data_IF_466816888253
#
_entry.id   IF_466816888253
#
_cell.length_a   1.000
_cell.length_b   1.000
_cell.length_c   1.000
_cell.angle_alpha   90.00
_cell.angle_beta   90.00
_cell.angle_gamma   90.00
#
_symmetry.space_group_name_H-M   'P 1'
#
loop_
_entity.id
_entity.type
_entity.pdbx_description
1 polymer ?
#
# COMPACT_ATOMS: atom_id res chain seq x y z
N UNK A 1 -7.37 15.48 -0.10
CA UNK A 1 -5.65 15.17 -0.51
C UNK A 1 -6.26 13.65 -0.18
N UNK A 2 -5.06 13.14 -0.94
CA UNK A 2 -5.06 11.58 -1.87
C UNK A 2 -4.01 11.31 -0.67
N UNK A 3 -4.14 9.85 -0.38
CA UNK A 3 -2.78 8.81 0.32
C UNK A 3 -2.94 8.06 -0.64
N UNK A 4 -1.42 7.62 -1.13
CA UNK A 4 -1.09 6.35 -1.74
C UNK A 4 -0.68 5.36 -1.12
N UNK A 5 -1.63 4.50 -0.36
CA UNK A 5 -1.00 3.39 0.32
C UNK A 5 -0.20 2.24 -0.26
N UNK A 6 1.02 1.59 -0.13
CA UNK A 6 1.62 1.17 -1.10
C UNK A 6 1.17 -0.74 -0.24
N UNK A 7 0.99 -1.68 -0.50
CA UNK A 7 0.65 -2.95 -0.07
C UNK A 7 1.48 -3.49 -0.79
N UNK A 8 2.10 -4.99 0.08
CA UNK A 8 2.75 -5.99 0.13
C UNK A 8 1.66 -7.49 0.54
N UNK A 9 1.84 -8.00 -0.90
CA UNK A 9 1.32 -9.52 -0.60
C UNK A 9 2.25 -10.61 -0.60
N UNK A 10 2.42 -11.79 0.52
CA UNK A 10 2.76 -12.80 0.83
C UNK A 10 1.95 -13.69 0.05
N UNK A 11 2.25 -14.66 -0.72
CA UNK A 11 1.73 -15.96 -0.53
C UNK A 11 2.26 -16.84 -0.58
N UNK A 12 1.96 -18.16 0.69
CA UNK A 12 2.73 -19.42 1.12
C UNK A 12 3.16 -19.97 -0.53
N UNK A 13 3.94 -20.88 -0.18
CA UNK A 13 4.50 -21.76 -0.88
C UNK A 13 3.71 -22.65 -1.26
N UNK A 14 2.28 -22.71 -0.87
CA UNK A 14 1.17 -23.40 -1.63
C UNK A 14 0.08 -22.45 -1.96
N UNK A 15 0.45 -21.49 -2.02
CA UNK A 15 -1.16 -20.29 -2.34
C UNK A 15 -2.39 -20.25 -1.92
N UNK A 16 -2.00 -21.28 -0.46
CA UNK A 16 -3.73 -20.99 0.49
C UNK A 16 -3.34 -19.80 1.34
N UNK A 17 -2.32 -19.38 1.91
CA UNK A 17 -2.69 -18.10 2.84
C UNK A 17 -1.93 -16.94 2.29
N UNK A 18 -2.99 -15.44 2.32
CA UNK A 18 -2.38 -14.69 1.56
C UNK A 18 -2.19 -13.77 2.79
N UNK A 19 -1.28 -13.07 3.00
CA UNK A 19 -0.93 -11.74 4.15
C UNK A 19 -0.01 -10.91 3.37
N UNK A 20 -1.18 -9.48 3.97
CA UNK A 20 -0.77 -8.15 3.08
C UNK A 20 -0.36 -8.07 4.27
N UNK A 21 0.45 -6.76 3.71
CA UNK A 21 1.54 -5.59 4.41
C UNK A 21 1.41 -4.26 4.41
N UNK A 22 1.04 -3.07 4.57
CA UNK A 22 1.25 -1.64 4.72
C UNK A 22 2.72 -1.88 4.90
N UNK A 23 2.99 -1.48 3.00
CA UNK A 23 4.48 -0.97 2.96
C UNK A 23 4.65 0.32 3.74
N UNK A 24 3.88 1.46 3.59
CA UNK A 24 3.70 2.29 3.32
C UNK A 24 2.85 3.45 2.46
N UNK A 25 2.47 4.78 3.41
CA UNK A 25 1.60 5.69 2.81
C UNK A 25 2.24 6.61 2.53
N UNK A 26 1.83 7.38 1.29
CA UNK A 26 3.02 8.11 0.34
C UNK A 26 1.70 9.21 0.02
N UNK A 27 2.01 10.68 0.02
CA UNK A 27 1.57 11.79 -0.63
C UNK A 27 1.07 11.93 -1.75
N UNK A 28 2.52 11.60 -2.93
CA UNK A 28 2.23 11.08 -4.53
C UNK A 28 2.64 9.46 -4.44
N UNK A 29 2.24 9.29 -6.26
CA UNK A 29 2.05 8.10 -6.96
C UNK A 29 3.48 7.70 -6.93
N UNK A 30 4.63 8.89 -7.38
CA UNK A 30 5.61 8.46 -7.90
C UNK A 30 6.71 7.96 -6.50
N UNK A 31 6.23 8.60 -4.95
CA UNK A 31 7.19 8.16 -3.96
C UNK A 31 6.82 6.72 -3.80
N UNK A 32 5.15 6.50 -3.47
CA UNK A 32 5.03 4.68 -3.81
C UNK A 32 5.39 4.59 -4.40
N UNK A 33 5.69 4.50 -5.48
CA UNK A 33 6.06 3.47 -6.92
C UNK A 33 7.45 3.06 -6.37
N UNK A 34 8.21 4.51 -5.99
CA UNK A 34 9.26 4.25 -5.45
C UNK A 34 9.74 3.39 -3.96
N UNK A 35 9.25 3.55 -3.26
CA UNK A 35 8.85 2.52 -2.25
C UNK A 35 8.62 1.28 -2.37
N UNK A 36 7.73 0.86 -3.72
CA UNK A 36 7.90 -0.81 -3.81
C UNK A 36 8.41 -1.05 -4.89
N UNK A 37 9.23 -0.33 -5.36
CA UNK A 37 10.54 -0.50 -6.47
C UNK A 37 11.48 -1.56 -5.25
N UNK A 38 11.38 -1.00 -4.14
CA UNK A 38 12.54 -1.17 -3.31
C UNK A 38 12.55 -2.16 -2.49
N UNK A 39 11.29 -2.88 -1.83
CA UNK A 39 11.24 -4.15 -2.18
C UNK A 39 10.22 -5.04 -2.65
N UNK A 40 10.11 -4.80 -3.82
CA UNK A 40 9.12 -5.75 -4.61
C UNK A 40 9.86 -7.23 -4.40
N UNK A 41 10.64 -7.25 -4.23
CA UNK A 41 11.15 -9.02 -4.28
C UNK A 41 11.24 -9.25 -2.85
N UNK A 42 10.50 -9.16 -2.00
CA UNK A 42 10.11 -9.17 -0.46
C UNK A 42 8.57 -9.61 -0.56
N UNK A 43 8.07 -9.48 -1.98
CA UNK A 43 6.38 -9.69 -1.86
C UNK A 43 6.28 -10.56 -3.33
N UNK A 44 5.07 -11.18 -3.60
CA UNK A 44 4.93 -11.38 -4.46
C UNK A 44 4.16 -10.98 -5.01
N UNK A 45 3.36 -10.03 -4.55
CA UNK A 45 2.37 -9.17 -5.50
C UNK A 45 2.37 -7.72 -4.46
N UNK A 46 2.47 -6.58 -5.09
CA UNK A 46 2.12 -5.17 -4.58
C UNK A 46 1.25 -4.22 -5.28
N UNK A 47 0.35 -3.52 -4.64
CA UNK A 47 -0.20 -2.91 -5.35
C UNK A 47 -0.02 -1.45 -4.64
N UNK A 48 -0.89 -0.40 -5.23
CA UNK A 48 -1.00 1.22 -4.71
C UNK A 48 -2.35 1.63 -4.62
N UNK A 49 -2.64 1.32 -3.38
CA UNK A 49 -4.27 1.73 -3.66
C UNK A 49 -4.55 3.31 -2.89
N UNK A 50 -5.32 4.28 -3.71
CA UNK A 50 -5.35 5.59 -3.17
C UNK A 50 -6.95 5.76 -2.13
N UNK A 51 -6.41 6.57 -1.36
CA UNK A 51 -6.96 6.86 -0.20
C UNK A 51 -7.62 8.71 -0.42
N UNK A 52 -8.93 8.92 -0.67
CA UNK A 52 -8.82 9.93 -0.48
C UNK A 52 -9.33 10.91 0.82
N UNK A 53 -8.57 11.39 1.90
CA UNK A 53 -8.85 11.92 2.74
C UNK A 53 -9.39 13.20 2.82
N UNK A 54 -10.52 13.60 3.20
CA UNK A 54 -11.54 14.64 3.30
C UNK A 54 -11.11 15.07 4.83
N UNK A 55 -10.72 16.49 4.96
CA UNK A 55 -10.49 16.95 6.22
C UNK A 55 -12.20 16.85 7.11
N UNK A 56 -12.81 17.63 6.60
CA UNK A 56 -14.25 17.46 7.31
C UNK A 56 -14.63 16.14 7.64
N UNK A 57 -14.96 15.22 7.22
CA UNK A 57 -14.67 13.60 7.70
C UNK A 57 -13.94 13.19 9.19
N UNK A 58 -12.73 13.92 9.14
CA UNK A 58 -11.81 13.79 9.71
C UNK A 58 -11.95 15.09 10.86
N UNK A 59 -12.82 15.76 10.92
CA UNK A 59 -13.19 16.62 12.13
C UNK A 59 -15.02 16.01 13.15
N UNK A 60 -15.53 15.03 11.78
CA UNK A 60 -16.98 14.37 12.76
C UNK A 60 -16.55 13.11 13.49
N UNK A 61 -15.61 12.98 13.28
CA UNK A 61 -15.13 11.81 14.64
C UNK A 61 -14.71 12.41 16.15
#
# INVERSE_FOLDING_TARGET
MEVFNAIGTILNFRGKLKKKELIGSFTTSELARNAVSKVASNYDEVEIVVTKIDSLGLQEL
#
